data_IF_637569157830
#
_entry.id   IF_637569157830
#
_cell.length_a   1.000
_cell.length_b   1.000
_cell.length_c   1.000
_cell.angle_alpha   90.00
_cell.angle_beta   90.00
_cell.angle_gamma   90.00
#
_symmetry.space_group_name_H-M   'P 1'
#
loop_
_entity.id
_entity.type
_entity.pdbx_description
1 polymer ?
#
# COMPACT_ATOMS: atom_id res chain seq x y z
N UNK A 1 -26.69 -1.26 -10.43
CA UNK A 1 -24.99 -1.02 -11.21
C UNK A 1 -24.56 -1.67 -9.95
N UNK A 2 -23.82 -1.98 -8.61
CA UNK A 2 -22.52 -2.77 -9.00
C UNK A 2 -23.38 -4.29 -8.25
N UNK A 3 -24.87 -4.04 -7.79
CA UNK A 3 -25.16 -5.35 -6.83
C UNK A 3 -26.01 -6.11 -8.20
N UNK A 4 -26.05 -5.83 -9.52
CA UNK A 4 -26.59 -6.83 -10.55
C UNK A 4 -24.99 -7.67 -10.98
N UNK A 5 -24.02 -6.99 -10.51
CA UNK A 5 -22.69 -7.86 -10.86
C UNK A 5 -22.03 -8.17 -9.49
N UNK A 6 -22.74 -8.54 -8.66
CA UNK A 6 -22.19 -9.35 -7.37
C UNK A 6 -22.11 -10.92 -7.67
N UNK A 7 -22.95 -11.32 -8.75
CA UNK A 7 -22.73 -12.65 -9.48
C UNK A 7 -21.64 -13.06 -10.00
N UNK A 8 -20.65 -12.02 -10.46
CA UNK A 8 -19.16 -12.22 -10.94
C UNK A 8 -17.86 -12.14 -10.37
N UNK A 9 -18.54 -11.35 -9.07
CA UNK A 9 -17.08 -11.18 -7.97
C UNK A 9 -17.79 -11.01 -6.89
N UNK A 10 -17.48 -11.86 -6.18
CA UNK A 10 -18.36 -11.78 -4.94
C UNK A 10 -17.35 -10.98 -3.95
N UNK A 11 -16.02 -10.89 -4.03
CA UNK A 11 -14.65 -10.49 -3.21
C UNK A 11 -14.30 -9.50 -3.48
N UNK A 12 -14.76 -8.61 -4.46
CA UNK A 12 -14.98 -6.70 -4.77
C UNK A 12 -15.63 -6.47 -3.78
N UNK A 13 -16.81 -7.33 -3.97
CA UNK A 13 -18.25 -6.56 -3.22
C UNK A 13 -17.39 -6.45 -1.64
N UNK A 14 -17.12 -7.40 -0.99
CA UNK A 14 -16.86 -7.99 0.29
C UNK A 14 -15.95 -6.87 0.59
N UNK A 15 -14.68 -6.17 -0.30
CA UNK A 15 -13.69 -5.11 0.22
C UNK A 15 -14.60 -3.85 -0.01
N UNK A 16 -15.25 -3.64 -1.15
CA UNK A 16 -15.65 -2.14 -1.83
C UNK A 16 -16.64 -1.71 -0.92
N UNK A 17 -17.50 -2.79 -0.57
CA UNK A 17 -18.51 -1.99 0.05
C UNK A 17 -19.04 -1.96 1.75
N UNK A 18 -18.72 -3.60 2.29
CA UNK A 18 -18.76 -3.95 3.06
C UNK A 18 -17.73 -3.61 4.48
N UNK A 19 -16.55 -3.55 4.50
CA UNK A 19 -15.36 -3.16 4.86
C UNK A 19 -15.90 -1.98 5.06
N UNK A 20 -15.63 -0.65 3.91
CA UNK A 20 -15.85 0.42 3.74
C UNK A 20 -17.43 1.17 4.85
N UNK A 21 -18.21 0.24 4.65
CA UNK A 21 -19.67 0.49 5.16
C UNK A 21 -19.34 0.26 7.04
N UNK A 22 -18.43 -0.53 7.21
CA UNK A 22 -18.00 -0.59 8.67
C UNK A 22 -16.79 0.72 9.29
N UNK A 23 -16.16 0.76 8.68
CA UNK A 23 -15.49 2.00 8.71
C UNK A 23 -16.24 3.27 8.69
N UNK A 24 -17.37 3.62 7.86
CA UNK A 24 -17.91 4.84 7.96
C UNK A 24 -19.25 4.73 8.74
N UNK A 25 -19.54 3.80 9.23
CA UNK A 25 -20.51 3.67 9.87
C UNK A 25 -19.72 3.80 11.48
N UNK A 26 -18.93 3.39 11.89
CA UNK A 26 -17.75 3.74 13.04
C UNK A 26 -17.59 5.43 12.80
N UNK A 27 -16.93 6.05 12.14
CA UNK A 27 -16.89 6.89 11.86
C UNK A 27 -17.54 8.10 12.27
N UNK A 28 -18.86 7.59 11.99
CA UNK A 28 -20.56 8.78 12.38
C UNK A 28 -21.07 8.22 13.84
N UNK A 29 -20.73 7.31 14.33
CA UNK A 29 -20.41 6.78 15.68
C UNK A 29 -19.88 7.92 16.36
N UNK A 30 -18.31 7.75 16.15
CA UNK A 30 -17.48 8.53 17.08
C UNK A 30 -17.66 9.80 17.01
N UNK A 31 -18.21 10.63 15.65
CA UNK A 31 -18.29 11.34 15.64
C UNK A 31 -19.93 11.95 16.72
N UNK A 32 -20.75 11.13 16.23
CA UNK A 32 -22.13 11.63 17.26
C UNK A 32 -22.14 10.57 18.97
N UNK A 33 -20.96 10.43 19.04
CA UNK A 33 -20.48 10.24 20.98
C UNK A 33 -19.55 11.72 21.34
N UNK A 34 -19.23 12.75 20.54
CA UNK A 34 -18.72 13.56 21.24
C UNK A 34 -19.73 14.57 21.32
N UNK A 35 -19.59 14.75 23.12
CA UNK A 35 -20.68 15.88 23.23
C UNK A 35 -20.18 17.23 23.10
N UNK A 36 -21.45 18.74 22.90
CA UNK A 36 -21.07 19.94 22.73
C UNK A 36 -21.45 20.70 23.73
N UNK A 37 -20.51 21.09 24.08
CA UNK A 37 -21.05 22.03 25.47
C UNK A 37 -21.75 23.94 24.86
N UNK A 38 -23.05 23.45 25.41
CA UNK A 38 -23.62 24.91 25.17
C UNK A 38 -24.01 25.78 26.54
N UNK A 39 -24.22 26.86 26.63
CA UNK A 39 -24.32 27.72 27.47
C UNK A 39 -25.47 27.42 28.55
N UNK A 40 -26.12 26.49 27.60
CA UNK A 40 -27.49 25.59 28.83
C UNK A 40 -27.22 24.38 29.23
N UNK A 41 -25.64 23.97 29.08
CA UNK A 41 -25.39 22.34 29.45
C UNK A 41 -25.24 21.94 28.43
N UNK A 42 -24.50 20.45 28.61
CA UNK A 42 -23.82 19.87 27.49
C UNK A 42 -25.26 19.24 27.08
N UNK A 43 -25.15 19.16 25.23
CA UNK A 43 -26.19 18.26 24.23
C UNK A 43 -25.36 17.60 23.96
N UNK A 44 -26.31 16.57 23.40
CA UNK A 44 -26.28 15.12 22.28
C UNK A 44 -25.95 16.14 20.98
N UNK A 45 -24.71 15.61 20.36
CA UNK A 45 -24.83 16.06 18.96
C UNK A 45 -25.18 16.16 18.19
N UNK A 46 -25.73 16.95 16.69
CA UNK A 46 -25.64 16.71 15.60
C UNK A 46 -25.30 16.49 14.36
N UNK A 47 -25.34 15.43 14.01
CA UNK A 47 -24.25 14.89 12.94
C UNK A 47 -25.11 15.19 11.39
N UNK A 48 -24.52 15.37 10.42
CA UNK A 48 -24.80 14.80 9.12
C UNK A 48 -23.47 14.49 8.17
N UNK A 49 -23.99 12.86 8.25
CA UNK A 49 -22.58 12.17 7.20
C UNK A 49 -23.31 12.49 5.66
N UNK A 50 -22.60 12.93 5.05
CA UNK A 50 -22.72 12.76 3.35
C UNK A 50 -21.44 11.47 2.85
N UNK A 51 -22.69 10.78 2.43
CA UNK A 51 -22.24 9.35 1.55
C UNK A 51 -22.66 9.40 0.87
N UNK A 52 -22.65 8.46 -0.53
CA UNK A 52 -22.73 7.79 -1.90
C UNK A 52 -23.94 7.33 -1.18
N UNK A 53 -24.97 6.72 -2.60
CA UNK A 53 -26.31 6.20 -2.07
C UNK A 53 -25.84 4.77 -1.98
N UNK A 54 -24.75 3.86 -1.81
CA UNK A 54 -24.59 2.50 -2.29
C UNK A 54 -24.34 2.78 -0.43
N UNK A 55 -23.78 3.32 0.24
CA UNK A 55 -23.46 3.01 1.48
C UNK A 55 -24.48 3.25 2.23
N UNK A 56 -25.71 4.12 2.45
CA UNK A 56 -26.70 4.00 3.13
C UNK A 56 -27.34 2.78 3.95
N UNK A 57 -27.60 1.83 3.12
CA UNK A 57 -28.48 0.81 3.06
C UNK A 57 -27.10 -0.04 4.47
N UNK A 58 -25.74 0.08 4.31
CA UNK A 58 -25.19 -0.60 4.41
C UNK A 58 -24.67 -0.29 6.35
N UNK A 59 -24.75 1.25 6.68
CA UNK A 59 -24.85 1.97 7.42
C UNK A 59 -25.81 2.01 8.28
N UNK A 60 -27.18 1.72 7.46
CA UNK A 60 -28.11 1.94 8.53
C UNK A 60 -28.69 0.19 9.12
N UNK A 61 -27.96 -0.61 8.53
CA UNK A 61 -28.21 -2.01 9.20
C UNK A 61 -26.80 -2.37 10.33
N UNK A 62 -25.81 -1.92 10.04
CA UNK A 62 -24.70 -1.76 10.82
C UNK A 62 -24.64 -0.21 12.10
N UNK A 63 -25.53 -0.06 12.09
CA UNK A 63 -25.81 1.68 12.82
C UNK A 63 -25.75 0.69 14.69
N UNK A 64 -24.83 1.03 15.92
CA UNK A 64 -24.91 0.37 16.86
C UNK A 64 -23.77 -0.99 17.20
N UNK A 65 -23.97 -1.62 16.05
CA UNK A 65 -23.12 -2.76 16.07
C UNK A 65 -21.29 -2.54 15.37
N UNK A 66 -21.30 -1.75 15.09
CA UNK A 66 -19.51 -1.93 14.97
C UNK A 66 -19.13 -1.36 16.29
N UNK A 67 -17.59 -2.45 16.46
CA UNK A 67 -17.15 -1.77 17.53
C UNK A 67 -15.67 -0.81 17.12
N UNK A 68 -14.74 -0.16 17.88
CA UNK A 68 -13.14 0.08 18.21
C UNK A 68 -12.41 -0.91 17.71
N UNK A 69 -13.19 -2.21 18.41
CA UNK A 69 -11.91 -3.20 17.78
C UNK A 69 -11.90 -4.18 16.16
N UNK A 70 -13.11 -3.28 15.72
CA UNK A 70 -13.64 -3.62 14.09
C UNK A 70 -12.68 -3.07 13.08
N UNK A 71 -11.95 -1.87 13.27
CA UNK A 71 -11.45 -1.37 13.07
C UNK A 71 -9.75 -1.09 12.40
N UNK A 72 -8.81 -1.99 13.24
CA UNK A 72 -7.80 -2.25 13.30
C UNK A 72 -7.21 -2.89 12.18
N UNK A 73 -8.28 -4.04 11.76
CA UNK A 73 -7.99 -5.15 11.07
C UNK A 73 -8.46 -4.29 9.49
N UNK A 74 -9.22 -3.62 9.59
CA UNK A 74 -9.91 -2.46 8.10
C UNK A 74 -8.24 -1.86 7.60
N UNK A 75 -7.66 -1.43 8.65
CA UNK A 75 -6.40 -0.44 8.31
C UNK A 75 -5.18 -1.29 8.20
N UNK A 76 -4.66 -2.58 8.29
CA UNK A 76 -3.94 -3.17 8.13
C UNK A 76 -3.41 -3.70 6.53
N UNK A 77 -2.45 -2.74 6.04
CA UNK A 77 -2.17 -3.58 4.25
C UNK A 77 -1.00 -4.98 4.59
N UNK A 78 -1.56 -6.17 3.78
CA UNK A 78 -0.69 -7.07 4.09
C UNK A 78 1.16 -6.66 3.39
N UNK A 79 1.81 -7.31 4.08
CA UNK A 79 3.36 -7.11 3.53
C UNK A 79 3.34 -7.82 1.69
N UNK A 80 4.06 -7.35 0.76
CA UNK A 80 4.35 -7.85 0.09
C UNK A 80 5.06 -9.07 -0.38
N UNK A 81 4.54 -10.39 -1.10
CA UNK A 81 5.03 -11.70 -0.91
C UNK A 81 6.72 -11.51 -1.27
N UNK A 82 6.98 -12.82 -0.93
CA UNK A 82 8.31 -12.88 -1.07
C UNK A 82 8.86 -12.87 -2.69
N UNK A 83 7.89 -13.88 -3.77
CA UNK A 83 7.61 -14.02 -4.66
C UNK A 83 7.76 -12.55 -5.22
N UNK A 84 7.09 -11.46 -5.06
CA UNK A 84 6.93 -10.44 -5.50
C UNK A 84 8.18 -9.59 -5.33
N UNK A 85 8.81 -9.62 -4.39
CA UNK A 85 10.19 -9.18 -4.13
C UNK A 85 11.38 -9.86 -4.55
N UNK A 86 11.27 -11.65 -4.83
CA UNK A 86 12.15 -12.37 -6.13
C UNK A 86 11.94 -11.73 -7.64
N UNK A 87 10.68 -11.72 -7.92
CA UNK A 87 10.59 -11.10 -9.04
C UNK A 87 11.22 -9.81 -9.17
N UNK A 88 10.82 -8.78 -8.90
CA UNK A 88 11.06 -7.89 -8.79
C UNK A 88 13.00 -6.74 -8.72
N UNK A 89 13.35 -7.97 -8.01
CA UNK A 89 14.80 -7.95 -8.04
C UNK A 89 15.14 -8.77 -9.31
N UNK A 90 14.79 -9.75 -9.49
CA UNK A 90 14.94 -10.59 -10.95
C UNK A 90 15.38 -9.57 -12.08
N UNK A 91 14.07 -9.13 -12.63
CA UNK A 91 13.68 -8.25 -13.27
C UNK A 91 14.54 -7.15 -13.86
N UNK A 92 15.05 -6.20 -12.35
CA UNK A 92 15.81 -5.21 -12.41
C UNK A 92 17.47 -6.01 -12.68
N UNK A 93 18.13 -7.21 -12.31
CA UNK A 93 19.42 -7.33 -12.96
C UNK A 93 19.18 -8.43 -13.79
N UNK A 94 18.18 -8.61 -14.53
CA UNK A 94 17.87 -8.45 -16.14
C UNK A 94 18.38 -7.68 -16.74
N UNK A 95 17.48 -6.77 -16.05
CA UNK A 95 17.75 -5.55 -17.06
C UNK A 95 19.20 -4.95 -17.42
N UNK A 96 19.95 -4.90 -15.99
CA UNK A 96 21.02 -4.51 -15.99
C UNK A 96 22.09 -5.50 -16.69
N UNK A 97 22.29 -7.06 -16.58
CA UNK A 97 22.72 -7.92 -17.67
C UNK A 97 22.59 -7.63 -18.98
N UNK A 98 21.46 -7.20 -19.35
CA UNK A 98 21.18 -7.08 -20.72
C UNK A 98 22.39 -5.96 -21.14
N UNK A 99 22.20 -4.63 -20.82
CA UNK A 99 23.20 -3.79 -20.70
C UNK A 99 24.45 -4.00 -20.84
N UNK A 100 24.93 -4.78 -19.77
CA UNK A 100 26.28 -5.01 -19.53
C UNK A 100 26.31 -5.77 -20.94
N UNK A 101 25.87 -6.35 -20.84
CA UNK A 101 26.18 -7.83 -21.78
C UNK A 101 25.93 -6.94 -23.70
N UNK A 102 25.15 -6.24 -23.72
CA UNK A 102 25.12 -5.22 -25.03
C UNK A 102 25.92 -4.36 -25.14
N UNK A 103 26.35 -3.11 -24.27
CA UNK A 103 27.46 -2.80 -24.16
C UNK A 103 29.47 -3.86 -23.97
N UNK A 104 29.45 -4.84 -23.62
CA UNK A 104 30.04 -5.80 -24.46
C UNK A 104 30.31 -6.38 -25.65
N UNK A 105 29.24 -6.52 -26.23
CA UNK A 105 29.09 -6.81 -27.54
C UNK A 105 29.23 -5.32 -28.68
N UNK A 106 28.74 -4.18 -28.17
CA UNK A 106 29.14 -3.24 -29.36
C UNK A 106 30.16 -2.39 -29.09
N UNK A 107 30.65 -2.17 -28.07
CA UNK A 107 32.20 -1.26 -27.45
C UNK A 107 33.30 -2.30 -27.79
N UNK A 108 34.35 -2.39 -28.43
CA UNK A 108 35.11 -2.85 -28.64
C UNK A 108 35.83 -2.36 -27.26
N UNK A 109 35.84 -2.84 -26.17
CA UNK A 109 36.79 -2.73 -25.11
C UNK A 109 38.10 -2.75 -25.12
N UNK A 110 39.08 -2.40 -25.39
CA UNK A 110 40.74 -2.17 -25.80
C UNK A 110 41.22 -3.35 -24.44
N UNK A 111 41.52 -5.06 -24.87
CA UNK A 111 41.86 -5.63 -23.84
C UNK A 111 43.25 -4.46 -23.16
N UNK A 112 43.02 -3.90 -22.57
CA UNK A 112 44.03 -3.05 -21.97
C UNK A 112 44.35 -4.33 -20.72
N UNK A 113 45.03 -5.22 -20.47
CA UNK A 113 45.52 -6.24 -19.67
C UNK A 113 46.48 -5.37 -18.76
N UNK A 114 46.25 -4.60 -17.37
CA UNK A 114 47.40 -4.07 -16.92
C UNK A 114 48.48 -5.05 -16.22
N UNK A 115 50.13 -4.44 -17.18
CA UNK A 115 51.14 -5.37 -17.09
C UNK A 115 51.18 -5.62 -15.44
N UNK A 116 51.77 -6.92 -15.04
CA UNK A 116 51.97 -6.96 -13.49
C UNK A 116 53.02 -6.34 -12.73
N UNK A 117 54.12 -5.65 -13.55
CA UNK A 117 54.68 -4.82 -13.06
C UNK A 117 53.91 -3.78 -12.65
N UNK A 118 53.08 -3.13 -13.16
CA UNK A 118 52.48 -1.59 -13.05
C UNK A 118 51.84 -1.82 -11.74
N UNK A 119 50.97 -3.01 -11.57
CA UNK A 119 50.50 -3.21 -10.19
C UNK A 119 51.73 -3.75 -9.00
N UNK A 120 52.58 -4.29 -9.05
CA UNK A 120 53.53 -4.46 -7.81
C UNK A 120 53.96 -2.62 -7.85
N UNK A 121 54.07 -1.67 -8.86
CA UNK A 121 54.64 -0.52 -8.18
C UNK A 121 53.27 0.48 -7.55
N UNK A 122 52.37 0.09 -8.19
CA UNK A 122 51.11 0.93 -7.47
C UNK A 122 50.79 0.79 -5.92
N UNK A 123 51.25 -0.89 -5.44
CA UNK A 123 50.67 -1.56 -4.61
C UNK A 123 52.37 -1.14 -3.57
N UNK A 124 53.20 -1.03 -4.28
CA UNK A 124 55.10 -0.29 -3.35
C UNK A 124 54.64 1.49 -2.98
N UNK A 125 53.46 1.84 -3.64
CA UNK A 125 53.82 3.36 -3.80
C UNK A 125 52.74 3.77 -2.71
N UNK A 126 51.25 2.43 -2.32
CA UNK A 126 50.50 2.84 -1.44
C UNK A 126 50.60 2.29 -0.14
N UNK A 127 51.86 1.40 0.00
CA UNK A 127 52.08 0.85 1.31
C UNK A 127 53.61 1.51 1.63
N UNK A 128 54.07 3.06 1.25
CA UNK A 128 55.16 3.70 1.45
C UNK A 128 54.63 4.61 2.22
#
# INVERSE_FOLDING_TARGET
>A
MLAEMTGEFPDLSTVFVKERDIYLTHSLQVAASIPVSCPTGVQPPRVVGVVGIGHVPGIVQRWGKVHQEDIPPLLYIPPPTLTSRIVRIGAKLSVVGLVLWGCSRILPIPKVYPKLSELKTVVQNVFQ
#
